data_IF_752808231874
#
_entry.id   IF_752808231874
#
_cell.length_a   1.000
_cell.length_b   1.000
_cell.length_c   1.000
_cell.angle_alpha   90.00
_cell.angle_beta   90.00
_cell.angle_gamma   90.00
#
_symmetry.space_group_name_H-M   'P 1'
#
loop_
_entity.id
_entity.type
_entity.pdbx_description
1 polymer ?
2 non-polymer ?
3 non-polymer ?
4 water ?
#
# COMPACT_ATOMS: atom_id res chain seq x y z
N UNK A 14 -0.31 -35.53 -1.81
CA UNK A 14 0.98 -36.09 -2.42
C UNK A 14 1.41 -35.44 -3.76
N UNK A 15 0.49 -35.33 -4.70
CA UNK A 15 0.71 -34.53 -5.91
C UNK A 15 0.36 -33.06 -5.62
N UNK A 16 1.34 -32.14 -5.69
CA UNK A 16 1.09 -30.72 -5.55
C UNK A 16 0.07 -30.15 -6.57
N UNK A 17 -0.74 -29.20 -6.08
CA UNK A 17 -1.68 -28.43 -6.86
C UNK A 17 -1.55 -27.01 -6.33
N UNK A 18 -1.78 -26.05 -7.22
CA UNK A 18 -1.76 -24.65 -6.88
C UNK A 18 -2.51 -24.34 -5.59
N UNK A 19 -3.73 -24.84 -5.51
CA UNK A 19 -4.61 -24.53 -4.47
C UNK A 19 -4.11 -24.97 -3.05
N UNK A 20 -3.13 -25.87 -3.04
CA UNK A 20 -2.60 -26.42 -1.79
C UNK A 20 -1.85 -25.37 -1.02
N UNK A 21 -1.29 -24.38 -1.68
CA UNK A 21 -0.53 -23.40 -0.96
C UNK A 21 -1.40 -22.27 -0.38
N UNK A 22 -2.70 -22.26 -0.75
CA UNK A 22 -3.66 -21.21 -0.33
C UNK A 22 -3.97 -21.39 1.17
N UNK A 23 -4.20 -20.29 1.84
CA UNK A 23 -4.60 -20.39 3.25
C UNK A 23 -6.07 -20.75 3.28
N UNK A 24 -6.39 -21.70 4.12
CA UNK A 24 -7.78 -22.17 4.29
C UNK A 24 -8.54 -21.56 5.45
N UNK A 25 -7.82 -21.13 6.49
CA UNK A 25 -8.32 -20.81 7.84
C UNK A 25 -7.96 -19.35 8.24
N UNK A 26 -7.77 -18.45 7.26
CA UNK A 26 -7.33 -17.10 7.55
C UNK A 26 -8.35 -16.06 7.06
N UNK A 27 -8.77 -15.19 7.94
CA UNK A 27 -9.74 -14.15 7.65
C UNK A 27 -9.34 -12.75 8.05
N UNK A 28 -10.05 -11.79 7.51
CA UNK A 28 -9.94 -10.44 7.88
C UNK A 28 -11.06 -10.10 8.85
N UNK A 29 -10.71 -9.87 10.12
CA UNK A 29 -11.71 -9.51 11.13
C UNK A 29 -12.06 -8.03 11.14
N UNK A 30 -11.08 -7.19 10.81
CA UNK A 30 -11.25 -5.75 10.94
C UNK A 30 -10.30 -5.02 10.02
N UNK A 31 -10.71 -3.83 9.58
CA UNK A 31 -10.02 -3.07 8.61
C UNK A 31 -10.39 -1.65 8.77
N UNK A 32 -9.42 -0.71 8.75
CA UNK A 32 -9.70 0.70 8.91
C UNK A 32 -8.60 1.47 8.19
N UNK A 33 -8.91 2.69 7.87
CA UNK A 33 -7.91 3.61 7.37
C UNK A 33 -8.05 4.98 7.96
N UNK A 34 -7.00 5.80 7.83
CA UNK A 34 -7.01 7.20 8.23
C UNK A 34 -6.65 8.01 6.97
N UNK A 35 -7.48 8.99 6.61
CA UNK A 35 -7.08 9.98 5.54
C UNK A 35 -6.36 11.03 6.27
N UNK A 36 -5.22 11.46 5.80
CA UNK A 36 -4.57 12.56 6.40
C UNK A 36 -5.44 13.86 6.09
N UNK A 37 -5.44 14.85 7.00
CA UNK A 37 -6.47 15.95 6.78
C UNK A 37 -6.16 17.05 5.80
N UNK A 38 -4.91 17.41 5.58
CA UNK A 38 -4.63 18.63 4.86
C UNK A 38 -4.48 18.38 3.34
N UNK A 39 -5.23 19.11 2.52
CA UNK A 39 -5.11 19.00 1.09
C UNK A 39 -4.09 19.99 0.64
N UNK A 40 -3.10 19.55 -0.10
CA UNK A 40 -2.22 20.44 -0.78
C UNK A 40 -2.46 20.17 -2.30
N UNK A 41 -2.95 21.19 -3.01
CA UNK A 41 -3.19 21.07 -4.49
C UNK A 41 -1.88 21.12 -5.24
N UNK A 42 -1.84 20.49 -6.39
CA UNK A 42 -0.65 20.63 -7.26
C UNK A 42 -0.43 22.07 -7.84
N UNK A 43 -1.55 22.77 -8.05
CA UNK A 43 -1.56 24.22 -8.42
C UNK A 43 -0.80 25.06 -7.38
N UNK A 44 -1.06 24.84 -6.07
CA UNK A 44 -0.30 25.61 -5.09
C UNK A 44 1.22 25.23 -5.17
N UNK A 45 1.58 23.94 -5.28
CA UNK A 45 3.00 23.59 -5.41
C UNK A 45 3.60 24.32 -6.63
N UNK A 46 2.85 24.39 -7.75
CA UNK A 46 3.47 24.87 -8.99
C UNK A 46 3.81 26.35 -8.90
N UNK A 47 2.98 27.09 -8.19
CA UNK A 47 3.26 28.48 -7.98
C UNK A 47 4.60 28.64 -7.28
N UNK A 48 4.85 27.83 -6.28
CA UNK A 48 6.12 27.92 -5.57
C UNK A 48 7.24 27.54 -6.56
N UNK A 49 7.06 26.52 -7.41
CA UNK A 49 8.14 26.06 -8.30
C UNK A 49 8.31 26.90 -9.59
N UNK A 50 7.46 27.91 -9.77
CA UNK A 50 7.28 28.52 -11.10
C UNK A 50 8.56 29.08 -11.66
N UNK A 51 9.32 29.87 -10.86
CA UNK A 51 10.61 30.37 -11.33
C UNK A 51 11.76 29.37 -11.54
N UNK A 52 11.82 28.22 -10.85
CA UNK A 52 12.76 27.12 -11.29
C UNK A 52 12.27 26.55 -12.68
N UNK A 53 10.94 26.37 -12.83
CA UNK A 53 10.31 25.98 -14.13
C UNK A 53 10.70 27.02 -15.20
N UNK A 54 10.41 28.28 -14.93
CA UNK A 54 10.75 29.39 -15.88
C UNK A 54 12.22 29.39 -16.22
N UNK A 55 13.04 29.44 -15.17
CA UNK A 55 14.50 29.30 -15.22
C UNK A 55 14.95 28.13 -16.06
N UNK A 56 14.41 26.91 -15.82
CA UNK A 56 14.86 25.73 -16.59
C UNK A 56 14.36 25.68 -18.06
N UNK A 57 13.46 26.58 -18.48
CA UNK A 57 12.92 26.56 -19.86
C UNK A 57 12.06 25.33 -20.05
N UNK A 58 11.36 24.93 -18.99
CA UNK A 58 10.48 23.74 -19.00
C UNK A 58 9.07 24.30 -18.77
N UNK A 59 8.20 24.03 -19.75
CA UNK A 59 6.89 24.67 -19.85
C UNK A 59 5.69 23.74 -19.51
N UNK A 60 6.03 22.47 -19.22
CA UNK A 60 5.10 21.41 -18.91
C UNK A 60 4.78 21.37 -17.36
N UNK A 61 3.48 21.22 -17.01
CA UNK A 61 3.03 20.85 -15.65
C UNK A 61 3.19 19.35 -15.44
N UNK A 62 4.40 19.00 -14.98
CA UNK A 62 4.75 17.59 -14.89
C UNK A 62 3.76 16.95 -13.93
N UNK A 63 3.36 17.67 -12.86
CA UNK A 63 2.53 17.01 -11.78
C UNK A 63 1.10 16.83 -12.26
N UNK A 64 0.50 17.90 -12.70
CA UNK A 64 -0.89 17.81 -13.12
C UNK A 64 -1.09 17.06 -14.42
N UNK A 65 -0.15 17.22 -15.34
CA UNK A 65 -0.35 16.70 -16.69
C UNK A 65 0.46 15.47 -17.10
N UNK A 66 1.60 15.17 -16.50
CA UNK A 66 2.35 13.92 -16.81
C UNK A 66 1.93 12.92 -15.70
N UNK A 67 2.29 13.20 -14.44
CA UNK A 67 1.81 12.35 -13.28
C UNK A 67 0.29 12.16 -13.15
N UNK A 68 -0.49 13.19 -13.45
CA UNK A 68 -2.00 13.19 -13.22
C UNK A 68 -2.47 13.35 -11.76
N UNK A 69 -1.71 14.09 -10.96
CA UNK A 69 -2.05 14.32 -9.53
C UNK A 69 -2.56 15.72 -9.37
N UNK A 70 -3.83 15.84 -8.97
CA UNK A 70 -4.47 17.14 -8.72
C UNK A 70 -4.17 17.63 -7.30
N UNK A 71 -3.99 16.68 -6.36
CA UNK A 71 -3.73 17.05 -4.96
C UNK A 71 -3.19 15.81 -4.17
N UNK A 72 -2.66 16.06 -3.00
CA UNK A 72 -2.28 15.03 -2.04
C UNK A 72 -2.69 15.47 -0.68
N UNK A 73 -2.74 14.48 0.22
CA UNK A 73 -3.06 14.74 1.59
C UNK A 73 -1.80 14.76 2.44
N UNK A 74 -1.75 15.74 3.35
CA UNK A 74 -0.66 15.77 4.34
C UNK A 74 -1.22 15.82 5.69
N UNK A 75 -0.38 15.55 6.68
CA UNK A 75 -0.72 15.72 8.11
C UNK A 75 -0.67 17.23 8.44
N UNK A 76 -1.51 17.67 9.38
CA UNK A 76 -1.52 19.01 9.87
C UNK A 76 -0.42 19.20 10.90
N UNK A 77 0.10 18.15 11.53
CA UNK A 77 1.19 18.38 12.51
C UNK A 77 2.30 17.38 12.38
N UNK A 78 3.23 17.31 13.32
CA UNK A 78 4.43 16.39 13.17
C UNK A 78 4.10 14.99 13.55
N UNK A 79 3.30 14.37 12.70
CA UNK A 79 2.73 13.12 13.04
C UNK A 79 3.80 12.06 12.70
N UNK A 80 4.21 11.24 13.64
CA UNK A 80 5.17 10.14 13.33
C UNK A 80 4.45 8.96 12.70
N UNK A 81 5.21 8.10 12.02
CA UNK A 81 4.61 6.92 11.45
C UNK A 81 3.86 6.09 12.45
N UNK A 82 4.49 5.94 13.57
CA UNK A 82 3.92 5.14 14.60
C UNK A 82 2.57 5.72 15.10
N UNK A 83 2.48 7.06 15.15
CA UNK A 83 1.22 7.73 15.62
C UNK A 83 0.10 7.41 14.66
N UNK A 84 0.37 7.47 13.36
CA UNK A 84 -0.69 7.29 12.38
C UNK A 84 -1.07 5.81 12.36
N UNK A 85 -0.07 4.94 12.43
CA UNK A 85 -0.41 3.49 12.53
C UNK A 85 -1.21 3.18 13.73
N UNK A 86 -0.87 3.79 14.85
CA UNK A 86 -1.58 3.56 16.14
C UNK A 86 -3.08 3.94 15.97
N UNK A 87 -3.32 5.08 15.31
CA UNK A 87 -4.68 5.57 15.19
C UNK A 87 -5.45 4.63 14.27
N UNK A 88 -4.81 4.26 13.18
CA UNK A 88 -5.48 3.34 12.28
C UNK A 88 -5.74 1.98 13.05
N UNK A 89 -4.80 1.56 13.82
CA UNK A 89 -4.95 0.28 14.58
C UNK A 89 -6.09 0.28 15.59
N UNK A 90 -6.23 1.35 16.41
CA UNK A 90 -7.42 1.55 17.23
C UNK A 90 -8.71 1.42 16.43
N UNK A 91 -8.77 2.00 15.25
CA UNK A 91 -10.04 1.81 14.45
C UNK A 91 -10.31 0.41 13.95
N UNK A 92 -9.26 -0.30 13.58
CA UNK A 92 -9.47 -1.63 13.06
C UNK A 92 -9.83 -2.62 14.17
N UNK A 93 -9.33 -2.39 15.38
CA UNK A 93 -9.76 -3.15 16.55
C UNK A 93 -11.29 -2.97 16.84
N UNK A 94 -11.76 -1.70 16.80
CA UNK A 94 -13.19 -1.41 16.88
C UNK A 94 -13.99 -2.08 15.80
N UNK A 95 -13.49 -1.99 14.58
CA UNK A 95 -14.11 -2.65 13.47
C UNK A 95 -14.24 -4.12 13.70
N UNK A 96 -13.21 -4.75 14.24
CA UNK A 96 -13.21 -6.18 14.57
C UNK A 96 -13.92 -6.51 15.88
N UNK A 97 -14.18 -5.54 16.73
CA UNK A 97 -14.87 -5.72 18.01
C UNK A 97 -14.03 -6.56 18.93
N UNK A 98 -12.68 -6.34 18.92
CA UNK A 98 -11.90 -7.07 19.92
C UNK A 98 -10.98 -6.18 20.61
N UNK A 99 -10.59 -6.60 21.78
CA UNK A 99 -9.65 -5.83 22.55
C UNK A 99 -8.22 -6.22 22.13
N UNK A 100 -7.34 -5.30 22.41
CA UNK A 100 -5.91 -5.41 22.16
C UNK A 100 -5.30 -6.73 22.75
N UNK A 101 -5.87 -7.26 23.86
CA UNK A 101 -5.32 -8.51 24.51
C UNK A 101 -5.39 -9.74 23.67
N UNK A 102 -6.27 -9.77 22.66
CA UNK A 102 -6.35 -10.88 21.77
C UNK A 102 -5.21 -10.97 20.78
N UNK A 103 -4.53 -9.85 20.56
CA UNK A 103 -3.49 -9.73 19.50
C UNK A 103 -2.19 -10.45 19.89
N UNK A 104 -1.82 -11.40 19.08
CA UNK A 104 -0.59 -12.26 19.29
C UNK A 104 0.62 -11.83 18.47
N UNK A 105 0.37 -11.00 17.46
CA UNK A 105 1.36 -10.54 16.50
C UNK A 105 1.01 -9.14 15.99
N UNK A 106 1.99 -8.24 15.91
CA UNK A 106 1.77 -6.93 15.29
C UNK A 106 2.89 -6.64 14.36
N UNK A 107 2.59 -6.51 13.06
CA UNK A 107 3.62 -6.22 12.08
C UNK A 107 3.38 -4.83 11.54
N UNK A 108 4.45 -4.03 11.48
CA UNK A 108 4.46 -2.72 10.89
C UNK A 108 5.11 -2.84 9.52
N UNK A 109 4.50 -2.27 8.54
CA UNK A 109 4.98 -2.43 7.14
C UNK A 109 5.30 -1.13 6.44
N UNK A 110 5.39 -0.02 7.16
CA UNK A 110 5.50 1.26 6.45
C UNK A 110 6.91 1.45 5.90
N UNK A 111 6.99 2.32 4.92
CA UNK A 111 8.26 2.86 4.50
C UNK A 111 8.69 3.95 5.50
N UNK A 112 7.74 4.80 5.93
CA UNK A 112 8.09 5.85 6.92
C UNK A 112 8.51 5.12 8.20
N UNK A 113 9.49 5.62 8.92
CA UNK A 113 9.93 4.94 10.14
C UNK A 113 10.37 5.96 11.24
N UNK A 114 9.96 5.74 12.48
CA UNK A 114 10.28 6.74 13.56
C UNK A 114 11.84 6.79 13.76
N UNK A 115 12.44 5.65 13.97
CA UNK A 115 13.89 5.50 14.33
C UNK A 115 14.46 4.33 13.61
N UNK A 116 15.78 4.24 13.51
CA UNK A 116 16.37 2.92 13.20
C UNK A 116 16.28 2.00 14.42
N UNK A 117 15.98 2.53 15.60
CA UNK A 117 15.73 1.67 16.75
C UNK A 117 14.89 2.32 17.80
N UNK A 118 13.92 1.64 18.39
CA UNK A 118 13.50 0.29 18.15
C UNK A 118 12.57 0.19 16.95
N UNK A 119 12.11 -0.98 16.62
CA UNK A 119 11.20 -1.05 15.46
C UNK A 119 9.96 -0.16 15.68
N UNK A 120 9.39 0.31 14.60
CA UNK A 120 8.17 1.01 14.66
C UNK A 120 7.06 0.18 15.25
N UNK A 121 7.07 -1.12 14.99
CA UNK A 121 6.08 -2.03 15.53
C UNK A 121 5.98 -2.04 17.03
N UNK A 122 7.14 -1.98 17.67
CA UNK A 122 7.24 -2.00 19.13
C UNK A 122 6.66 -0.71 19.69
N UNK A 123 6.78 0.37 18.96
CA UNK A 123 6.25 1.65 19.44
C UNK A 123 4.74 1.65 19.35
N UNK A 124 4.21 1.14 18.25
CA UNK A 124 2.80 0.97 18.10
C UNK A 124 2.18 0.04 19.10
N UNK A 125 2.81 -1.13 19.32
CA UNK A 125 2.38 -2.05 20.31
C UNK A 125 2.33 -1.47 21.75
N UNK A 126 3.38 -0.70 22.10
CA UNK A 126 3.49 -0.02 23.38
C UNK A 126 2.36 0.99 23.54
N UNK A 127 2.02 1.74 22.49
CA UNK A 127 0.88 2.70 22.46
C UNK A 127 -0.45 2.01 22.69
N UNK A 128 -0.65 0.85 22.03
CA UNK A 128 -1.91 0.09 22.10
C UNK A 128 -2.03 -0.69 23.40
N UNK A 129 -0.89 -0.92 24.07
CA UNK A 129 -0.92 -1.77 25.25
C UNK A 129 -1.02 -3.25 25.00
N UNK A 130 -0.33 -3.74 23.95
CA UNK A 130 -0.24 -5.19 23.74
C UNK A 130 0.18 -6.00 24.98
N UNK A 131 -0.26 -7.23 25.04
CA UNK A 131 0.19 -8.11 26.09
C UNK A 131 1.66 -8.68 25.82
N UNK A 132 2.20 -9.24 26.86
CA UNK A 132 3.59 -9.77 26.87
C UNK A 132 3.78 -10.93 25.94
N UNK A 133 2.74 -11.58 25.53
CA UNK A 133 2.80 -12.61 24.47
C UNK A 133 2.84 -12.15 23.03
N UNK A 134 2.71 -10.89 22.77
CA UNK A 134 2.57 -10.42 21.43
C UNK A 134 3.97 -10.26 20.86
N UNK A 135 4.16 -10.88 19.70
CA UNK A 135 5.36 -10.77 18.92
C UNK A 135 5.22 -9.53 18.00
N UNK A 136 6.33 -8.80 17.81
CA UNK A 136 6.34 -7.64 16.98
C UNK A 136 7.64 -7.46 16.20
N UNK A 137 7.51 -6.94 14.97
CA UNK A 137 8.62 -6.59 14.11
C UNK A 137 8.09 -5.77 12.95
N UNK A 138 9.00 -5.12 12.28
CA UNK A 138 8.70 -4.33 11.07
C UNK A 138 9.13 -5.23 9.85
N UNK A 139 8.37 -5.12 8.82
CA UNK A 139 8.77 -5.61 7.47
C UNK A 139 8.94 -4.44 6.53
N UNK A 140 10.04 -4.39 5.81
CA UNK A 140 10.22 -3.31 4.82
C UNK A 140 10.37 -3.90 3.41
N UNK A 141 9.58 -3.44 2.46
CA UNK A 141 9.69 -3.91 1.10
C UNK A 141 8.95 -2.91 0.17
N UNK A 142 9.34 -1.70 0.25
CA UNK A 142 8.85 -0.59 -0.54
C UNK A 142 7.32 -0.60 -0.54
N UNK A 143 6.65 -0.57 -1.68
CA UNK A 143 5.17 -0.50 -1.68
C UNK A 143 4.32 -1.78 -1.53
N UNK A 144 4.95 -2.94 -1.50
CA UNK A 144 4.32 -4.20 -1.41
C UNK A 144 4.33 -4.72 0.01
N UNK A 145 4.95 -4.01 0.95
CA UNK A 145 5.07 -4.61 2.30
C UNK A 145 3.78 -4.99 3.06
N UNK A 146 2.68 -4.23 2.86
CA UNK A 146 1.46 -4.59 3.54
C UNK A 146 0.98 -5.97 3.15
N UNK A 147 1.07 -6.31 1.87
CA UNK A 147 0.77 -7.65 1.42
C UNK A 147 1.78 -8.66 1.93
N UNK A 148 3.10 -8.36 2.00
CA UNK A 148 4.03 -9.23 2.67
C UNK A 148 3.70 -9.49 4.21
N UNK A 149 3.27 -8.43 4.98
CA UNK A 149 2.90 -8.58 6.34
C UNK A 149 1.59 -9.39 6.51
N UNK A 150 0.64 -9.19 5.61
CA UNK A 150 -0.54 -10.02 5.61
C UNK A 150 -0.22 -11.49 5.43
N UNK A 151 0.71 -11.76 4.52
CA UNK A 151 1.15 -13.16 4.27
C UNK A 151 1.88 -13.83 5.46
N UNK A 152 2.77 -13.07 6.04
CA UNK A 152 3.49 -13.47 7.24
C UNK A 152 2.62 -13.82 8.43
N UNK A 153 1.70 -12.91 8.74
CA UNK A 153 0.72 -13.16 9.75
C UNK A 153 -0.21 -14.36 9.42
N UNK A 154 -0.64 -14.43 8.15
CA UNK A 154 -1.44 -15.58 7.68
C UNK A 154 -0.77 -16.87 7.99
N UNK A 155 0.55 -17.00 7.76
CA UNK A 155 1.16 -18.29 8.05
C UNK A 155 1.09 -18.71 9.51
N UNK A 156 1.23 -17.74 10.39
CA UNK A 156 1.22 -17.98 11.81
C UNK A 156 -0.20 -18.37 12.23
N UNK A 157 -1.17 -17.61 11.75
CA UNK A 157 -2.58 -17.97 11.91
C UNK A 157 -2.97 -19.36 11.43
N UNK A 158 -2.67 -19.71 10.17
CA UNK A 158 -2.96 -21.00 9.56
C UNK A 158 -2.38 -22.16 10.40
N UNK A 159 -1.17 -21.99 10.90
CA UNK A 159 -0.56 -22.97 11.76
C UNK A 159 -1.17 -23.10 13.19
N UNK A 160 -1.91 -22.10 13.66
CA UNK A 160 -2.37 -22.01 15.08
C UNK A 160 -1.37 -21.37 16.03
N UNK A 161 -0.28 -20.70 15.62
CA UNK A 161 0.64 -20.14 16.60
C UNK A 161 -0.05 -18.94 17.31
N UNK A 162 -1.03 -18.27 16.63
CA UNK A 162 -1.74 -17.07 17.13
C UNK A 162 -3.17 -17.23 16.67
N UNK A 163 -4.04 -16.39 17.24
CA UNK A 163 -5.44 -16.31 16.87
C UNK A 163 -5.84 -15.00 16.17
N UNK A 164 -5.17 -13.93 16.55
CA UNK A 164 -5.38 -12.63 16.01
C UNK A 164 -4.05 -11.92 15.73
N UNK A 165 -3.99 -11.16 14.62
CA UNK A 165 -2.78 -10.36 14.27
C UNK A 165 -3.23 -8.96 13.82
N UNK A 166 -2.40 -7.95 14.09
CA UNK A 166 -2.48 -6.62 13.49
C UNK A 166 -1.38 -6.39 12.48
N UNK A 167 -1.78 -5.86 11.33
CA UNK A 167 -0.80 -5.44 10.28
C UNK A 167 -1.11 -3.95 10.14
N UNK A 168 -0.15 -3.11 10.39
CA UNK A 168 -0.35 -1.65 10.38
C UNK A 168 0.66 -0.95 9.50
N UNK A 169 0.30 0.25 9.12
CA UNK A 169 1.09 1.05 8.23
C UNK A 169 0.62 2.52 8.29
N UNK A 170 1.49 3.38 8.81
CA UNK A 170 1.38 4.81 8.80
C UNK A 170 2.54 5.42 7.96
N UNK A 171 2.14 6.35 7.11
CA UNK A 171 2.99 7.02 6.18
C UNK A 171 2.93 8.51 6.42
N UNK A 172 4.11 9.12 6.46
CA UNK A 172 4.19 10.48 6.50
C UNK A 172 5.22 11.05 5.52
N UNK A 173 4.81 12.05 4.78
CA UNK A 173 5.60 12.62 3.69
C UNK A 173 5.88 14.13 3.91
N UNK A 174 5.48 14.66 5.07
CA UNK A 174 5.54 16.08 5.29
C UNK A 174 6.98 16.53 5.16
N UNK A 175 7.92 15.84 5.79
CA UNK A 175 9.31 16.26 5.77
C UNK A 175 9.91 16.04 4.36
N UNK A 176 9.47 15.02 3.65
CA UNK A 176 9.88 14.82 2.30
C UNK A 176 9.49 16.06 1.54
N UNK A 177 8.24 16.50 1.60
CA UNK A 177 7.88 17.65 0.81
C UNK A 177 8.66 18.91 1.14
N UNK A 178 8.80 19.15 2.44
CA UNK A 178 9.58 20.31 2.93
C UNK A 178 11.02 20.29 2.34
N UNK A 179 11.79 19.18 2.43
CA UNK A 179 13.20 19.14 1.94
C UNK A 179 13.20 19.26 0.43
N UNK A 180 12.21 18.63 -0.20
CA UNK A 180 12.09 18.69 -1.62
C UNK A 180 11.75 20.03 -2.23
N UNK A 181 10.72 20.68 -1.71
CA UNK A 181 10.40 21.94 -2.25
C UNK A 181 11.58 22.90 -2.02
N UNK A 182 12.31 22.77 -0.89
CA UNK A 182 13.56 23.53 -0.61
C UNK A 182 14.60 23.42 -1.77
N UNK A 183 15.00 22.20 -2.17
CA UNK A 183 16.00 22.08 -3.22
C UNK A 183 15.52 22.58 -4.59
N UNK A 184 14.27 22.25 -4.89
CA UNK A 184 13.61 22.61 -6.17
C UNK A 184 13.34 24.09 -6.39
N UNK A 185 13.40 24.91 -5.37
CA UNK A 185 13.15 26.34 -5.60
C UNK A 185 14.42 27.17 -5.40
N UNK A 186 15.58 26.52 -5.56
CA UNK A 186 16.88 27.12 -5.29
C UNK A 186 17.50 27.44 -6.63
N UNK A 187 18.07 28.70 -6.81
CA UNK A 187 18.69 29.14 -8.10
C UNK A 187 19.70 28.15 -8.70
N UNK A 188 20.70 27.77 -7.91
CA UNK A 188 21.47 26.52 -8.05
C UNK A 188 20.92 25.29 -8.91
N UNK A 189 19.66 24.86 -8.75
CA UNK A 189 19.24 23.48 -9.16
C UNK A 189 19.31 23.08 -10.66
N UNK A 190 19.89 21.90 -10.94
CA UNK A 190 19.91 21.34 -12.33
C UNK A 190 18.57 20.68 -12.75
N UNK A 191 18.44 20.46 -14.06
CA UNK A 191 17.25 19.87 -14.65
C UNK A 191 17.17 18.42 -14.33
N UNK A 192 18.27 17.70 -14.56
CA UNK A 192 18.37 16.32 -14.15
C UNK A 192 18.03 16.13 -12.67
N UNK A 193 18.59 16.96 -11.80
CA UNK A 193 18.18 16.97 -10.38
C UNK A 193 16.70 17.29 -10.13
N UNK A 194 16.25 18.46 -10.63
CA UNK A 194 14.84 18.91 -10.49
C UNK A 194 13.88 17.83 -10.95
N UNK A 195 14.16 17.28 -12.11
CA UNK A 195 13.37 16.15 -12.62
C UNK A 195 13.34 14.95 -11.65
N UNK A 196 14.46 14.52 -11.09
CA UNK A 196 14.42 13.45 -10.05
C UNK A 196 13.49 13.85 -8.89
N UNK A 197 13.73 15.02 -8.39
CA UNK A 197 12.96 15.55 -7.27
C UNK A 197 11.44 15.64 -7.47
N UNK A 198 10.95 15.91 -8.69
CA UNK A 198 9.49 16.05 -8.86
C UNK A 198 8.73 14.83 -8.45
N UNK A 199 9.33 13.67 -8.62
CA UNK A 199 8.56 12.47 -8.31
C UNK A 199 8.25 12.30 -6.78
N UNK A 200 9.10 12.89 -5.91
CA UNK A 200 8.76 12.92 -4.50
C UNK A 200 7.45 13.64 -4.25
N UNK A 201 7.09 14.53 -5.16
CA UNK A 201 5.86 15.30 -5.04
C UNK A 201 4.65 14.56 -5.54
N UNK A 202 4.72 13.27 -5.78
CA UNK A 202 3.46 12.51 -6.02
C UNK A 202 3.05 11.67 -4.79
N UNK A 203 3.79 11.82 -3.69
CA UNK A 203 3.56 11.00 -2.53
C UNK A 203 2.49 11.60 -1.63
N UNK A 204 1.79 10.77 -0.89
CA UNK A 204 0.80 11.27 0.04
C UNK A 204 0.92 10.66 1.38
N UNK A 205 0.14 11.19 2.31
CA UNK A 205 0.15 10.71 3.68
C UNK A 205 -1.11 9.92 3.96
N UNK A 206 -1.04 9.02 4.97
CA UNK A 206 -2.27 8.35 5.43
C UNK A 206 -1.97 7.10 6.21
N UNK A 207 -2.97 6.30 6.56
CA UNK A 207 -2.60 5.08 7.29
C UNK A 207 -3.64 4.04 7.15
N UNK A 208 -3.23 2.79 7.43
CA UNK A 208 -4.21 1.71 7.43
C UNK A 208 -3.85 0.68 8.43
N UNK A 209 -4.84 -0.10 8.82
CA UNK A 209 -4.59 -1.26 9.74
C UNK A 209 -5.56 -2.30 9.48
N UNK A 210 -5.10 -3.53 9.64
CA UNK A 210 -5.95 -4.69 9.50
C UNK A 210 -5.79 -5.69 10.66
N UNK A 211 -6.93 -6.19 11.14
CA UNK A 211 -6.96 -7.29 12.06
C UNK A 211 -7.26 -8.54 11.27
N UNK A 212 -6.28 -9.46 11.30
CA UNK A 212 -6.47 -10.77 10.74
C UNK A 212 -6.70 -11.85 11.83
N UNK A 213 -7.43 -12.91 11.51
CA UNK A 213 -7.81 -13.92 12.53
C UNK A 213 -8.05 -15.29 11.93
N UNK A 214 -8.01 -16.28 12.79
CA UNK A 214 -8.37 -17.63 12.40
C UNK A 214 -9.86 -17.63 12.12
N UNK A 215 -10.23 -18.16 10.92
CA UNK A 215 -11.58 -18.10 10.37
C UNK A 215 -12.61 -18.75 11.33
N UNK A 216 -12.30 -19.80 12.04
CA UNK A 216 -13.28 -20.40 13.01
C UNK A 216 -13.62 -19.39 14.15
N UNK A 217 -12.72 -18.45 14.45
CA UNK A 217 -12.98 -17.45 15.50
C UNK A 217 -13.82 -16.36 14.92
N UNK A 218 -13.92 -16.25 13.62
CA UNK A 218 -14.65 -15.13 13.00
C UNK A 218 -15.54 -15.61 11.84
N UNK A 219 -16.67 -16.27 12.17
CA UNK A 219 -17.28 -17.00 11.08
C UNK A 219 -17.87 -15.99 10.12
N UNK A 220 -17.77 -16.25 8.81
CA UNK A 220 -18.29 -15.34 7.79
C UNK A 220 -17.56 -14.00 7.53
N UNK A 221 -16.42 -13.76 8.17
CA UNK A 221 -15.62 -12.62 7.82
C UNK A 221 -15.03 -12.90 6.43
N UNK A 222 -14.57 -11.84 5.72
CA UNK A 222 -13.75 -11.99 4.51
C UNK A 222 -12.53 -12.93 4.67
N UNK A 223 -12.25 -13.66 3.62
CA UNK A 223 -11.24 -14.73 3.66
C UNK A 223 -9.98 -14.25 2.89
N UNK A 224 -8.82 -14.45 3.52
CA UNK A 224 -7.55 -14.13 2.91
C UNK A 224 -6.99 -15.42 2.37
N UNK A 225 -6.93 -15.56 1.04
CA UNK A 225 -6.43 -16.79 0.42
C UNK A 225 -4.91 -16.83 0.26
N UNK A 226 -4.25 -15.70 0.30
CA UNK A 226 -2.86 -15.70 -0.07
C UNK A 226 -2.61 -15.34 -1.50
N UNK A 227 -1.38 -15.61 -1.95
CA UNK A 227 -1.00 -15.04 -3.24
C UNK A 227 0.37 -15.45 -3.69
N UNK A 228 0.90 -14.68 -4.63
CA UNK A 228 2.09 -15.06 -5.30
C UNK A 228 2.93 -13.87 -5.40
N UNK A 229 4.24 -14.12 -5.52
CA UNK A 229 5.20 -13.06 -5.74
C UNK A 229 6.17 -13.47 -6.89
N UNK A 230 6.44 -12.57 -7.75
CA UNK A 230 7.62 -12.69 -8.62
C UNK A 230 8.56 -11.52 -8.51
N UNK A 231 9.80 -11.73 -8.92
CA UNK A 231 10.81 -10.68 -8.81
C UNK A 231 11.62 -10.50 -10.03
N UNK A 232 12.16 -9.30 -10.13
CA UNK A 232 13.15 -8.99 -11.16
C UNK A 232 14.24 -8.05 -10.62
N UNK A 233 15.00 -8.65 -9.70
CA UNK A 233 16.00 -7.93 -8.89
C UNK A 233 17.24 -7.57 -9.69
N UNK A 234 17.40 -8.12 -10.90
CA UNK A 234 18.35 -7.54 -11.92
C UNK A 234 18.08 -6.06 -12.14
N UNK A 235 16.87 -5.58 -11.88
CA UNK A 235 16.59 -4.19 -12.13
C UNK A 235 16.58 -3.44 -10.87
N UNK A 236 17.25 -3.93 -9.80
CA UNK A 236 17.18 -3.15 -8.55
C UNK A 236 17.87 -1.82 -8.69
N UNK A 237 18.74 -1.64 -9.72
CA UNK A 237 19.33 -0.31 -10.09
C UNK A 237 18.32 0.87 -10.16
N UNK A 238 17.07 0.61 -10.59
CA UNK A 238 15.96 1.61 -10.71
C UNK A 238 15.12 1.69 -9.41
N UNK A 250 12.21 5.34 -14.51
CA UNK A 250 12.14 6.09 -15.76
C UNK A 250 11.28 5.33 -16.85
N UNK A 251 11.42 5.70 -18.12
CA UNK A 251 10.62 5.11 -19.20
C UNK A 251 10.77 3.54 -19.22
N UNK A 252 11.98 3.07 -18.97
CA UNK A 252 12.30 1.64 -18.85
C UNK A 252 11.50 0.91 -17.73
N UNK A 253 11.51 1.49 -16.54
CA UNK A 253 10.84 0.99 -15.38
C UNK A 253 9.36 0.59 -15.57
N UNK A 254 8.60 1.35 -16.40
CA UNK A 254 7.21 0.97 -16.77
C UNK A 254 7.13 -0.34 -17.58
N UNK A 255 8.06 -0.49 -18.49
CA UNK A 255 8.14 -1.66 -19.32
C UNK A 255 8.58 -2.92 -18.57
N UNK A 256 9.57 -2.79 -17.73
CA UNK A 256 10.07 -3.95 -16.97
C UNK A 256 9.01 -4.38 -15.95
N UNK A 257 8.34 -3.38 -15.37
CA UNK A 257 7.27 -3.51 -14.42
C UNK A 257 6.08 -4.31 -14.99
N UNK A 258 5.68 -3.96 -16.22
CA UNK A 258 4.61 -4.69 -16.93
C UNK A 258 5.05 -6.10 -17.24
N UNK A 259 6.31 -6.30 -17.58
CA UNK A 259 6.76 -7.60 -17.90
C UNK A 259 6.81 -8.45 -16.63
N UNK A 260 7.22 -7.88 -15.52
CA UNK A 260 7.23 -8.64 -14.29
C UNK A 260 5.75 -9.00 -13.93
N UNK A 261 4.86 -8.02 -14.03
CA UNK A 261 3.43 -8.24 -13.69
C UNK A 261 2.81 -9.36 -14.56
N UNK A 262 3.16 -9.42 -15.81
CA UNK A 262 2.69 -10.49 -16.74
C UNK A 262 3.09 -11.79 -16.17
N UNK A 263 4.36 -11.90 -15.76
CA UNK A 263 4.76 -13.15 -15.20
C UNK A 263 4.13 -13.49 -13.82
N UNK A 264 3.79 -12.49 -13.02
CA UNK A 264 3.15 -12.77 -11.79
C UNK A 264 1.69 -13.21 -12.04
N UNK A 265 1.05 -12.64 -13.05
CA UNK A 265 -0.33 -13.02 -13.37
C UNK A 265 -0.33 -14.50 -13.83
N UNK A 266 0.71 -14.95 -14.50
CA UNK A 266 0.82 -16.39 -14.84
C UNK A 266 0.85 -17.20 -13.51
N UNK A 267 1.71 -16.80 -12.60
CA UNK A 267 1.84 -17.50 -11.31
C UNK A 267 0.48 -17.49 -10.59
N UNK A 268 -0.23 -16.36 -10.69
CA UNK A 268 -1.49 -16.23 -10.05
C UNK A 268 -2.55 -17.17 -10.73
N UNK A 269 -2.54 -17.26 -12.05
CA UNK A 269 -3.33 -18.28 -12.68
C UNK A 269 -3.01 -19.69 -12.12
N UNK A 270 -1.73 -20.03 -11.98
CA UNK A 270 -1.30 -21.39 -11.53
C UNK A 270 -1.65 -21.74 -10.08
N UNK A 271 -1.77 -20.73 -9.25
CA UNK A 271 -2.06 -20.94 -7.82
C UNK A 271 -3.51 -20.60 -7.44
N UNK A 272 -3.95 -19.40 -7.81
CA UNK A 272 -5.21 -18.87 -7.41
C UNK A 272 -6.30 -19.21 -8.48
N UNK A 273 -5.92 -19.62 -9.68
CA UNK A 273 -6.90 -19.91 -10.73
C UNK A 273 -7.38 -18.59 -11.35
N UNK A 274 -6.65 -17.51 -11.21
CA UNK A 274 -7.14 -16.18 -11.77
C UNK A 274 -7.29 -16.18 -13.28
N UNK A 275 -8.42 -15.73 -13.75
CA UNK A 275 -8.51 -14.97 -15.03
C UNK A 275 -9.16 -13.60 -14.71
N UNK A 276 -8.67 -12.59 -15.40
CA UNK A 276 -9.03 -11.18 -15.25
C UNK A 276 -10.50 -10.90 -15.19
N UNK A 277 -11.26 -11.60 -16.02
CA UNK A 277 -12.69 -11.38 -16.12
C UNK A 277 -13.41 -11.99 -14.96
N UNK A 278 -12.79 -12.88 -14.19
CA UNK A 278 -13.50 -13.43 -13.01
C UNK A 278 -13.29 -12.62 -11.71
N UNK A 279 -12.50 -11.59 -11.73
CA UNK A 279 -12.22 -10.83 -10.53
C UNK A 279 -13.24 -9.72 -10.50
N UNK A 280 -13.74 -9.42 -9.32
CA UNK A 280 -14.73 -8.39 -9.14
C UNK A 280 -14.15 -7.01 -8.91
N UNK A 281 -13.00 -6.91 -8.24
CA UNK A 281 -12.29 -5.64 -8.01
C UNK A 281 -10.76 -5.89 -8.09
N UNK A 282 -10.07 -4.87 -8.56
CA UNK A 282 -8.59 -4.79 -8.48
C UNK A 282 -8.20 -3.64 -7.59
N UNK A 283 -7.55 -3.98 -6.47
CA UNK A 283 -7.06 -2.99 -5.55
C UNK A 283 -5.58 -2.96 -5.88
N UNK A 284 -5.17 -1.89 -6.55
CA UNK A 284 -3.84 -1.83 -7.21
C UNK A 284 -3.02 -0.76 -6.53
N UNK A 285 -1.80 -1.06 -6.16
CA UNK A 285 -0.93 0.02 -5.80
C UNK A 285 -0.73 1.01 -7.00
N UNK A 286 -0.74 2.32 -6.76
CA UNK A 286 -0.64 3.33 -7.88
C UNK A 286 0.45 4.32 -7.74
N UNK A 287 1.14 4.48 -8.84
CA UNK A 287 2.41 5.21 -9.00
C UNK A 287 2.10 6.49 -9.71
N UNK A 288 1.27 6.38 -10.72
CA UNK A 288 0.88 7.57 -11.49
C UNK A 288 -0.28 7.23 -12.43
N UNK A 289 -0.91 8.27 -12.98
CA UNK A 289 -2.02 8.05 -13.88
C UNK A 289 -1.61 7.23 -15.13
N UNK A 290 -0.51 7.64 -15.79
CA UNK A 290 -0.01 6.87 -16.93
C UNK A 290 0.50 5.48 -16.60
N UNK A 291 1.15 5.28 -15.45
CA UNK A 291 1.56 3.95 -15.06
C UNK A 291 0.34 3.08 -14.88
N UNK A 292 -0.68 3.55 -14.18
CA UNK A 292 -1.90 2.80 -14.01
C UNK A 292 -2.61 2.58 -15.33
N UNK A 293 -2.70 3.63 -16.13
CA UNK A 293 -3.37 3.44 -17.43
C UNK A 293 -2.69 2.31 -18.23
N UNK A 294 -1.37 2.28 -18.25
CA UNK A 294 -0.68 1.26 -19.00
C UNK A 294 -0.91 -0.18 -18.47
N UNK A 295 -0.89 -0.28 -17.17
CA UNK A 295 -1.10 -1.58 -16.51
C UNK A 295 -2.45 -2.20 -16.91
N UNK A 296 -3.46 -1.36 -16.76
CA UNK A 296 -4.83 -1.69 -16.97
C UNK A 296 -5.09 -2.05 -18.45
N UNK A 297 -4.52 -1.24 -19.35
CA UNK A 297 -4.62 -1.58 -20.77
C UNK A 297 -3.91 -2.90 -21.08
N UNK A 298 -2.66 -3.01 -20.61
CA UNK A 298 -1.89 -4.18 -20.96
C UNK A 298 -2.55 -5.51 -20.52
N UNK A 299 -3.28 -5.54 -19.41
CA UNK A 299 -3.99 -6.70 -18.96
C UNK A 299 -5.49 -6.82 -19.25
N UNK A 300 -6.05 -5.90 -20.04
CA UNK A 300 -7.44 -5.92 -20.41
C UNK A 300 -8.37 -5.66 -19.24
N UNK A 301 -7.92 -4.98 -18.18
CA UNK A 301 -8.79 -4.92 -16.99
C UNK A 301 -9.83 -3.85 -17.21
N UNK A 302 -11.06 -4.11 -16.78
CA UNK A 302 -12.08 -3.10 -16.84
C UNK A 302 -11.78 -2.01 -15.77
N UNK A 303 -11.62 -0.74 -16.20
CA UNK A 303 -11.24 0.34 -15.27
C UNK A 303 -12.26 0.66 -14.23
N UNK A 304 -13.51 0.30 -14.50
CA UNK A 304 -14.53 0.50 -13.48
C UNK A 304 -14.34 -0.38 -12.25
N UNK A 305 -13.50 -1.43 -12.33
CA UNK A 305 -13.21 -2.24 -11.19
C UNK A 305 -11.85 -1.87 -10.51
N UNK A 306 -11.34 -0.69 -10.79
CA UNK A 306 -10.05 -0.20 -10.28
C UNK A 306 -10.35 1.11 -9.55
N UNK A 307 -10.68 1.03 -8.27
CA UNK A 307 -10.87 2.27 -7.52
C UNK A 307 -9.54 2.96 -7.41
N UNK A 308 -9.58 4.26 -7.57
CA UNK A 308 -8.40 5.08 -7.62
C UNK A 308 -8.51 6.28 -6.71
N UNK A 309 -7.46 6.52 -5.96
CA UNK A 309 -7.39 7.65 -5.08
C UNK A 309 -6.20 8.52 -5.28
N UNK A 310 -5.29 8.14 -6.18
CA UNK A 310 -4.01 8.83 -6.43
C UNK A 310 -4.11 10.34 -6.81
N UNK A 311 -5.09 10.66 -7.61
CA UNK A 311 -5.30 11.99 -8.09
C UNK A 311 -5.59 13.01 -7.02
N UNK A 312 -6.11 12.58 -5.86
CA UNK A 312 -6.39 13.50 -4.75
C UNK A 312 -5.65 13.21 -3.45
N UNK A 313 -5.10 11.99 -3.33
CA UNK A 313 -4.31 11.53 -2.18
C UNK A 313 -2.86 11.26 -2.53
N UNK A 314 -2.54 11.05 -3.81
CA UNK A 314 -1.15 10.78 -4.16
C UNK A 314 -0.84 9.34 -3.77
N UNK A 315 0.45 8.97 -3.86
CA UNK A 315 0.94 7.63 -3.68
C UNK A 315 1.24 7.45 -2.20
N UNK A 316 0.48 6.60 -1.50
CA UNK A 316 0.62 6.43 0.00
C UNK A 316 1.55 5.22 0.32
N UNK A 317 2.43 4.94 -0.63
CA UNK A 317 3.31 3.81 -0.54
C UNK A 317 2.64 2.51 -0.17
N UNK A 318 3.24 1.69 0.76
CA UNK A 318 2.59 0.44 1.03
C UNK A 318 1.17 0.52 1.64
N UNK A 319 0.79 1.64 2.24
CA UNK A 319 -0.55 1.82 2.74
C UNK A 319 -1.64 1.96 1.66
N UNK A 320 -1.27 2.20 0.41
CA UNK A 320 -2.26 2.45 -0.56
C UNK A 320 -3.27 1.37 -0.75
N UNK A 321 -2.76 0.12 -0.86
CA UNK A 321 -3.57 -1.03 -1.06
C UNK A 321 -4.65 -1.18 0.09
N UNK A 322 -4.24 -1.23 1.34
CA UNK A 322 -5.25 -1.43 2.35
C UNK A 322 -6.21 -0.23 2.47
N UNK A 323 -5.72 0.94 2.24
CA UNK A 323 -6.58 2.13 2.26
C UNK A 323 -7.68 2.04 1.25
N UNK A 324 -7.30 1.63 0.03
CA UNK A 324 -8.30 1.48 -1.03
C UNK A 324 -9.27 0.32 -0.69
N UNK A 325 -8.78 -0.81 -0.16
CA UNK A 325 -9.68 -1.83 0.29
C UNK A 325 -10.67 -1.31 1.35
N UNK A 326 -10.17 -0.53 2.27
CA UNK A 326 -10.99 -0.04 3.35
C UNK A 326 -12.03 0.99 2.84
N UNK A 327 -11.61 1.85 1.92
CA UNK A 327 -12.57 2.73 1.28
C UNK A 327 -13.72 1.98 0.53
N UNK A 328 -13.34 0.91 -0.15
CA UNK A 328 -14.33 0.05 -0.84
C UNK A 328 -15.42 -0.52 0.13
N UNK A 329 -14.93 -1.14 1.20
CA UNK A 329 -15.71 -1.49 2.36
C UNK A 329 -16.60 -0.37 2.84
N UNK A 330 -16.03 0.79 3.10
CA UNK A 330 -16.81 1.83 3.69
C UNK A 330 -17.96 2.23 2.77
N UNK A 331 -17.70 2.35 1.49
CA UNK A 331 -18.72 2.69 0.52
C UNK A 331 -19.75 1.60 0.27
N UNK A 332 -19.66 0.47 0.98
CA UNK A 332 -20.60 -0.62 0.76
C UNK A 332 -20.41 -1.18 -0.65
N UNK A 333 -19.20 -1.03 -1.20
CA UNK A 333 -18.93 -1.55 -2.55
C UNK A 333 -18.66 -3.05 -2.65
N UNK A 334 -18.62 -3.80 -1.56
CA UNK A 334 -18.20 -5.18 -1.63
C UNK A 334 -19.33 -6.14 -1.23
N UNK A 335 -19.45 -7.31 -1.85
CA UNK A 335 -20.54 -8.25 -1.48
C UNK A 335 -19.99 -9.62 -1.08
N UNK A 336 -20.67 -10.35 -0.20
CA UNK A 336 -20.24 -11.70 0.12
C UNK A 336 -20.02 -12.53 -1.15
N UNK A 337 -18.83 -13.11 -1.25
CA UNK A 337 -18.45 -13.77 -2.45
C UNK A 337 -17.65 -13.02 -3.47
N UNK A 338 -17.54 -11.71 -3.36
CA UNK A 338 -16.71 -10.92 -4.27
C UNK A 338 -15.22 -11.33 -4.25
N UNK A 339 -14.63 -11.58 -5.41
CA UNK A 339 -13.24 -11.93 -5.50
C UNK A 339 -12.47 -10.69 -5.76
N UNK A 340 -11.60 -10.40 -4.80
CA UNK A 340 -10.88 -9.15 -4.79
C UNK A 340 -9.37 -9.39 -4.92
N UNK A 341 -8.75 -8.74 -5.89
CA UNK A 341 -7.34 -8.93 -6.21
C UNK A 341 -6.60 -7.77 -5.60
N UNK A 342 -5.63 -8.09 -4.80
CA UNK A 342 -4.66 -7.10 -4.22
C UNK A 342 -3.35 -7.20 -4.98
N UNK A 343 -2.92 -6.11 -5.60
CA UNK A 343 -1.65 -6.13 -6.29
C UNK A 343 -0.83 -4.86 -6.40
N UNK A 344 0.44 -5.09 -6.63
CA UNK A 344 1.32 -3.94 -6.92
C UNK A 344 2.61 -4.35 -7.51
N UNK A 345 3.28 -3.41 -8.13
CA UNK A 345 4.67 -3.57 -8.52
C UNK A 345 5.53 -2.70 -7.60
N UNK A 346 6.63 -3.13 -7.02
CA UNK A 346 7.33 -2.29 -6.04
C UNK A 346 8.78 -2.28 -6.47
N UNK A 347 9.58 -1.42 -5.87
CA UNK A 347 11.03 -1.35 -6.12
C UNK A 347 11.60 -2.64 -5.77
N UNK A 348 12.57 -3.00 -6.55
CA UNK A 348 13.33 -4.20 -6.37
C UNK A 348 13.89 -4.74 -7.70
N UNK A 349 13.08 -5.02 -8.68
CA UNK A 349 11.62 -4.98 -8.74
C UNK A 349 11.03 -6.28 -8.19
N UNK A 350 9.86 -6.11 -7.57
CA UNK A 350 8.99 -7.08 -7.07
C UNK A 350 7.58 -6.87 -7.50
N UNK A 351 6.83 -7.96 -7.57
CA UNK A 351 5.42 -7.88 -7.89
C UNK A 351 4.68 -8.98 -7.08
N UNK A 352 3.57 -8.57 -6.42
CA UNK A 352 2.79 -9.51 -5.66
C UNK A 352 1.33 -9.29 -5.96
N UNK A 353 0.62 -10.41 -5.86
CA UNK A 353 -0.75 -10.50 -6.21
C UNK A 353 -1.39 -11.51 -5.30
N UNK A 354 -2.42 -11.06 -4.59
CA UNK A 354 -3.12 -11.89 -3.59
C UNK A 354 -4.65 -11.71 -3.73
N UNK A 355 -5.38 -12.67 -3.18
CA UNK A 355 -6.81 -12.68 -3.30
C UNK A 355 -7.51 -12.66 -1.95
N UNK A 356 -8.49 -11.72 -1.84
CA UNK A 356 -9.47 -11.74 -0.75
C UNK A 356 -10.81 -12.18 -1.35
N UNK A 357 -11.51 -13.04 -0.60
CA UNK A 357 -12.99 -13.36 -0.91
C UNK A 357 -13.86 -12.80 0.18
N UNK A 358 -14.62 -11.80 -0.21
CA UNK A 358 -15.36 -10.99 0.74
C UNK A 358 -16.45 -11.89 1.35
X LIG B 1 -4.89 21.78 7.38
X LIG C 1 7.77 1.46 -4.43
X LIG C 1 8.96 1.99 -4.14
X LIG C 1 8.90 4.03 -6.49
X LIG C 1 6.63 2.41 -4.61
X LIG C 1 7.53 0.27 -4.48
X LIG C 1 6.86 3.64 -5.43
X LIG C 1 5.55 3.94 -5.92
X LIG C 1 7.91 3.31 -6.45
X LIG C 1 7.79 2.08 -7.29
X LIG C 1 8.03 2.46 -8.74
X LIG C 1 7.75 1.26 -9.57
X LIG C 1 7.41 1.47 -10.84
X LIG C 1 7.14 0.28 -11.70
X LIG C 1 6.23 0.55 -12.86
X LIG C 1 5.04 -0.07 -12.88
X LIG C 1 4.04 0.05 -14.00
#
# INVERSE_FOLDING_TARGET
>A
MGSSHHHHHHSSGLVPRGSHMLFQNVSIAGLAHIDAPHTLTSKEINERLQPTYDRLGIKTDVLGDVAGIHARRLWDQDVQASDAATQAARKALIDANIGIEKIGLLINTSVSRDYLDPSTASIVSGNLGVSDHCMTFDVANACLAFINGMDIAARMLERGEIDYALVVDGETANLVYEKTLERMTSPDVTEEEFRNELAALTLGCGAAAMVMARSELVPDAPRYKGGVTRSATEWNKLCRGNLDRMVTDTRLLLIEGIKLAQKTFVAAKQVLGWAVEELDQFVIHQVSRPHTAAFVKSFGIDPAKVMTIFGEHGNIGPASVPIVLSKLKELGRLKKGDRIALLGIGSGLNCSMAEVVW
>B hetero
1 MN MN
>C hetero
1 CER C1 N1 O1 C2 O2 C3 O3 C4 C5 C6 C7 C8 C9 C10 C11 C12
#
